data_IF_687995822190
#
_entry.id   IF_687995822190
#
_cell.length_a   1.000
_cell.length_b   1.000
_cell.length_c   1.000
_cell.angle_alpha   90.00
_cell.angle_beta   90.00
_cell.angle_gamma   90.00
#
_symmetry.space_group_name_H-M   'P 1'
#
loop_
_entity.id
_entity.type
_entity.pdbx_description
1 polymer ?
#
# COMPACT_ATOMS: atom_id res chain seq x y z
N UNK A 1 15.93 6.50 39.85
CA UNK A 1 15.03 7.68 39.38
C UNK A 1 14.63 7.01 37.26
N UNK A 2 15.92 6.76 36.44
CA UNK A 2 16.19 6.17 35.25
C UNK A 2 15.67 4.93 34.79
N UNK A 3 15.19 3.95 36.18
CA UNK A 3 14.73 2.64 36.02
C UNK A 3 13.26 2.88 36.03
N UNK A 4 12.74 3.83 36.68
CA UNK A 4 11.45 4.15 36.82
C UNK A 4 11.01 5.11 35.76
N UNK A 5 11.53 5.79 35.06
CA UNK A 5 11.18 6.25 34.08
C UNK A 5 10.96 5.77 32.60
N UNK A 6 12.25 4.44 32.63
CA UNK A 6 12.06 3.61 32.02
C UNK A 6 10.86 2.74 31.78
N UNK A 7 10.34 2.05 33.39
CA UNK A 7 8.98 1.22 33.82
C UNK A 7 7.52 1.91 33.44
N UNK A 8 7.51 3.44 33.54
CA UNK A 8 6.52 4.05 33.28
C UNK A 8 6.31 4.61 31.47
N UNK A 9 7.64 4.71 31.38
CA UNK A 9 7.57 4.31 29.32
C UNK A 9 6.98 2.81 28.59
N UNK A 10 7.32 2.23 29.71
CA UNK A 10 6.67 0.84 29.24
C UNK A 10 5.65 0.40 29.42
N UNK A 11 4.69 1.07 30.59
CA UNK A 11 3.51 0.53 31.10
C UNK A 11 2.88 1.58 29.97
N UNK A 12 3.10 3.63 29.51
CA UNK A 12 2.26 4.09 28.66
C UNK A 12 2.10 3.21 27.53
N UNK A 13 3.21 2.19 26.76
CA UNK A 13 2.81 1.55 25.62
C UNK A 13 1.76 0.67 25.65
N UNK A 14 1.93 -0.10 26.50
CA UNK A 14 0.82 -1.15 26.64
C UNK A 14 -1.02 -0.48 27.16
N UNK A 15 -0.94 0.88 27.86
CA UNK A 15 -2.02 1.46 27.87
C UNK A 15 -2.64 1.97 26.49
N UNK A 16 -1.57 2.78 25.63
CA UNK A 16 -2.23 2.95 23.88
C UNK A 16 -2.50 1.70 23.06
N UNK A 17 -1.68 0.84 23.72
CA UNK A 17 -2.16 -0.55 22.61
C UNK A 17 -3.46 -1.35 23.07
N UNK A 18 -3.89 -1.35 23.96
CA UNK A 18 -5.35 -1.76 24.47
C UNK A 18 -6.23 -1.04 23.93
N UNK A 19 -6.31 0.38 23.83
CA UNK A 19 -7.47 1.39 23.53
C UNK A 19 -7.65 0.94 21.86
N UNK A 20 -6.37 0.95 20.79
CA UNK A 20 -6.60 0.55 19.61
C UNK A 20 -7.33 -1.21 19.49
N UNK A 21 -6.84 -1.88 20.55
CA UNK A 21 -7.38 -3.73 20.18
C UNK A 21 -9.02 -3.71 20.99
N UNK A 22 -9.32 -2.57 21.24
CA UNK A 22 -10.80 -2.46 21.96
C UNK A 22 -11.84 -1.82 20.39
N UNK A 23 -10.91 -0.44 20.36
CA UNK A 23 -11.49 -0.04 19.20
C UNK A 23 -11.54 -0.98 17.86
N UNK A 24 -11.05 -1.67 17.32
CA UNK A 24 -11.07 -2.71 16.20
C UNK A 24 -12.17 -3.60 16.52
N UNK A 25 -12.24 -4.55 17.93
CA UNK A 25 -13.14 -5.01 18.15
C UNK A 25 -14.60 -4.53 18.16
N UNK A 26 -14.67 -3.53 18.54
CA UNK A 26 -15.62 -3.20 18.68
C UNK A 26 -15.99 -2.83 17.53
N UNK A 27 -15.09 -2.02 16.18
CA UNK A 27 -15.80 -1.51 14.90
C UNK A 27 -16.06 -3.44 13.92
N UNK A 28 -15.25 -4.41 14.92
CA UNK A 28 -15.95 -6.14 13.92
C UNK A 28 -17.14 -6.12 14.45
N UNK A 29 -17.55 -5.89 15.82
CA UNK A 29 -19.02 -5.83 16.58
C UNK A 29 -19.65 -5.25 15.74
N UNK A 30 -19.40 -4.15 15.36
CA UNK A 30 -20.66 -3.56 14.65
C UNK A 30 -20.86 -3.84 13.30
N UNK A 31 -19.63 -4.50 12.71
CA UNK A 31 -19.71 -4.94 11.18
C UNK A 31 -20.99 -6.24 11.10
N UNK A 32 -20.53 -7.22 12.19
CA UNK A 32 -20.63 -7.79 12.12
C UNK A 32 -22.64 -8.28 12.12
N UNK A 33 -22.69 -6.81 12.91
CA UNK A 33 -24.37 -6.77 13.10
C UNK A 33 -24.72 -5.71 11.95
N UNK A 34 -24.68 -5.72 11.07
CA UNK A 34 -24.36 -4.98 9.15
C UNK A 34 -24.54 -3.19 9.72
N UNK A 35 -24.18 -2.75 11.03
CA UNK A 35 -24.30 -1.41 11.30
C UNK A 35 -22.71 -0.68 10.74
N UNK A 36 -22.92 -0.39 9.67
CA UNK A 36 -21.29 -0.06 9.08
C UNK A 36 -20.96 1.01 9.35
N UNK A 37 -22.08 2.23 9.12
CA UNK A 37 -21.16 3.19 9.49
C UNK A 37 -20.76 3.58 11.11
N UNK A 38 -21.24 2.86 11.96
CA UNK A 38 -20.80 2.72 12.98
C UNK A 38 -18.97 2.34 13.50
N UNK A 39 -19.33 0.84 12.49
CA UNK A 39 -17.72 0.55 12.32
C UNK A 39 -17.06 0.77 11.56
N UNK A 40 -17.35 2.37 10.45
CA UNK A 40 -16.60 3.27 10.26
C UNK A 40 -16.16 4.01 10.90
N UNK A 41 -16.80 4.44 11.93
CA UNK A 41 -16.34 5.69 12.82
C UNK A 41 -15.43 4.84 13.71
N UNK A 42 -16.00 3.62 14.17
CA UNK A 42 -14.75 2.88 15.60
C UNK A 42 -13.25 2.56 14.34
N UNK A 43 -13.35 2.08 13.11
CA UNK A 43 -12.01 2.55 12.72
C UNK A 43 -11.01 3.45 12.10
N UNK A 44 -11.76 4.64 12.11
CA UNK A 44 -11.67 5.86 11.75
C UNK A 44 -10.67 6.05 12.85
N UNK A 45 -11.34 6.43 14.33
CA UNK A 45 -10.69 6.55 15.50
C UNK A 45 -9.36 5.92 15.32
N UNK A 46 -9.27 4.75 14.80
CA UNK A 46 -8.20 4.05 14.96
C UNK A 46 -7.10 4.49 14.29
N UNK A 47 -7.59 4.95 13.12
CA UNK A 47 -6.51 5.87 12.11
C UNK A 47 -6.47 7.17 12.66
N UNK A 48 -6.90 7.86 13.23
CA UNK A 48 -6.72 9.22 13.88
C UNK A 48 -5.98 9.06 14.72
N UNK A 49 -5.45 7.89 15.63
CA UNK A 49 -4.77 8.18 16.85
C UNK A 49 -3.19 7.37 15.81
N UNK A 50 -3.42 7.26 14.66
CA UNK A 50 -2.05 7.25 14.24
C UNK A 50 -1.75 5.82 13.85
N UNK A 51 -2.62 5.15 14.11
CA UNK A 51 -2.98 3.47 13.75
C UNK A 51 -2.86 3.18 12.15
N UNK A 52 -2.28 2.26 11.48
CA UNK A 52 -2.28 2.09 10.38
C UNK A 52 -2.14 0.72 9.84
N UNK A 53 -3.26 -0.42 9.35
CA UNK A 53 -2.80 -1.68 9.25
C UNK A 53 -3.46 -1.97 8.01
N UNK A 54 -2.46 -2.82 7.59
CA UNK A 54 -3.70 -3.65 5.86
C UNK A 54 -5.41 -3.96 6.72
N UNK A 55 -5.50 -4.94 7.44
CA UNK A 55 -6.46 -5.00 8.25
C UNK A 55 -7.66 -4.02 8.52
N UNK A 56 -7.29 -2.79 9.01
CA UNK A 56 -7.52 -1.74 9.15
C UNK A 56 -8.59 -1.20 7.87
N UNK A 57 -7.43 -0.95 7.03
CA UNK A 57 -7.95 -0.42 5.88
C UNK A 57 -8.75 -1.73 4.89
N UNK A 58 -8.65 -2.74 5.24
CA UNK A 58 -9.62 -3.60 4.35
C UNK A 58 -11.20 -3.94 4.79
N UNK A 59 -11.11 -3.72 6.56
CA UNK A 59 -12.18 -3.47 7.02
C UNK A 59 -13.50 -2.50 6.93
N UNK A 60 -12.36 -1.01 6.95
CA UNK A 60 -13.08 -0.23 5.99
C UNK A 60 -13.39 -0.39 4.45
N UNK A 61 -12.47 -0.71 3.53
CA UNK A 61 -13.27 -1.04 2.40
C UNK A 61 -14.59 -1.88 2.84
N UNK A 62 -14.56 -3.21 3.26
CA UNK A 62 -15.47 -3.69 3.40
C UNK A 62 -16.63 -2.42 3.97
N UNK A 63 -16.69 -2.20 4.59
CA UNK A 63 -17.81 -1.26 5.51
C UNK A 63 -18.58 -0.35 4.14
N UNK A 64 -17.36 0.30 3.39
CA UNK A 64 -17.89 0.86 2.24
C UNK A 64 -18.63 0.52 1.18
N UNK A 65 -18.28 -0.73 0.86
CA UNK A 65 -18.42 -1.61 0.13
C UNK A 65 -20.52 -1.63 -0.04
N UNK A 66 -20.38 -2.63 1.61
CA UNK A 66 -21.67 -2.98 2.12
C UNK A 66 -22.87 -1.69 2.26
N UNK A 67 -22.01 -0.34 2.14
CA UNK A 67 -22.95 1.20 2.03
C UNK A 67 -23.36 1.27 0.22
N UNK A 68 -22.39 0.48 -0.64
CA UNK A 68 -22.56 1.16 -1.92
C UNK A 68 -21.94 2.15 -1.96
N UNK A 69 -21.15 2.85 -1.54
CA UNK A 69 -20.20 3.57 -1.71
C UNK A 69 -18.79 3.00 -2.51
N UNK A 70 -18.72 3.59 -3.74
CA UNK A 70 -17.54 2.62 -4.22
C UNK A 70 -16.19 3.46 -4.50
N UNK A 71 -16.18 4.18 -4.35
CA UNK A 71 -15.05 5.40 -4.17
C UNK A 71 -14.16 5.37 -2.96
N UNK A 72 -14.65 5.15 -1.71
CA UNK A 72 -14.27 5.00 -0.55
C UNK A 72 -13.80 3.40 -0.36
N UNK A 73 -14.49 2.35 -1.06
CA UNK A 73 -14.55 1.29 -0.69
C UNK A 73 -13.15 1.17 -1.76
N UNK A 74 -12.94 1.03 -2.52
CA UNK A 74 -11.82 1.22 -3.51
C UNK A 74 -10.75 2.23 -3.26
N UNK A 75 -10.79 3.05 -2.61
CA UNK A 75 -9.50 3.64 -2.16
C UNK A 75 -9.04 2.99 -0.53
N UNK A 76 -10.03 2.98 0.26
CA UNK A 76 -9.23 2.02 1.05
C UNK A 76 -8.73 0.45 0.71
N UNK A 77 -9.70 -0.37 -0.62
CA UNK A 77 -8.84 -1.65 -0.99
C UNK A 77 -7.35 -1.41 -1.38
N UNK A 78 -7.13 -0.27 -1.85
CA UNK A 78 -5.97 0.26 -2.40
C UNK A 78 -4.60 0.69 -1.60
N UNK A 79 -5.29 1.18 -0.17
CA UNK A 79 -4.81 1.78 0.74
C UNK A 79 -4.31 0.04 1.79
N UNK A 80 -4.98 -0.44 1.83
CA UNK A 80 -4.61 -2.08 2.31
C UNK A 80 -3.11 -2.69 1.58
N UNK A 81 -3.70 -2.76 0.31
CA UNK A 81 -2.73 -3.27 -0.72
C UNK A 81 -1.24 -2.82 -0.69
N UNK A 82 -1.61 -1.46 -0.66
CA UNK A 82 -0.18 -0.55 -0.23
C UNK A 82 0.81 -0.93 0.44
N UNK A 83 0.37 -1.08 1.80
CA UNK A 83 0.54 -1.84 3.36
C UNK A 83 0.79 -3.40 2.88
N UNK A 84 0.41 -4.05 2.86
CA UNK A 84 0.34 -5.73 2.33
C UNK A 84 0.19 -6.11 1.14
N UNK A 85 0.34 -6.02 -0.24
CA UNK A 85 0.33 -6.54 -1.70
C UNK A 85 -0.27 -7.72 -1.51
N UNK A 86 0.32 -8.52 -0.60
CA UNK A 86 0.06 -10.11 -0.22
C UNK A 86 -1.58 -10.19 0.23
N UNK A 87 -2.16 -9.34 0.78
CA UNK A 87 -3.71 -9.17 1.36
C UNK A 87 -4.70 -9.78 0.07
N UNK A 88 -4.97 -11.10 0.13
CA UNK A 88 -5.85 -11.95 -0.86
C UNK A 88 -6.73 -11.38 -0.59
N UNK A 89 -7.46 -11.04 -0.06
CA UNK A 89 -9.54 -10.86 0.88
C UNK A 89 -9.09 -9.63 0.10
N UNK A 90 -8.38 -8.64 0.58
CA UNK A 90 -8.43 -6.78 -0.13
C UNK A 90 -8.19 -7.17 -1.66
N UNK A 91 -7.09 -7.92 -2.33
CA UNK A 91 -7.18 -7.88 -3.96
C UNK A 91 -8.54 -8.76 -4.22
N UNK A 92 -9.37 -9.40 -4.03
CA UNK A 92 -10.42 -9.86 -4.24
C UNK A 92 -11.64 -9.47 -4.33
N UNK A 93 -12.13 -8.17 -2.99
CA UNK A 93 -12.80 -7.43 -2.86
C UNK A 93 -12.29 -6.24 -3.63
N UNK A 94 -11.65 -5.40 -3.78
CA UNK A 94 -11.00 -4.68 -4.89
C UNK A 94 -11.76 -5.23 -6.35
N UNK A 95 -11.23 -6.16 -6.91
CA UNK A 95 -12.03 -6.91 -7.73
C UNK A 95 -13.82 -6.64 -8.48
N UNK A 96 -14.20 -7.06 -7.22
CA UNK A 96 -15.62 -6.58 -6.69
C UNK A 96 -15.50 -5.28 -6.07
N UNK A 97 -15.00 -4.42 -6.12
CA UNK A 97 -15.74 -3.14 -6.04
C UNK A 97 -15.37 -2.05 -7.19
N UNK A 98 -14.41 -2.88 -7.85
CA UNK A 98 -13.85 -2.40 -9.47
C UNK A 98 -15.18 -2.42 -10.71
N UNK A 99 -15.81 -3.42 -10.32
CA UNK A 99 -17.21 -3.93 -10.87
C UNK A 99 -18.08 -3.10 -10.91
N UNK A 100 -17.96 -2.29 -10.00
CA UNK A 100 -19.28 -1.39 -9.85
C UNK A 100 -19.05 -0.11 -10.37
N UNK A 101 -17.63 0.04 -10.45
CA UNK A 101 -17.39 1.63 -11.72
C UNK A 101 -17.73 1.89 -12.87
N UNK A 102 -18.51 3.03 -13.28
CA UNK A 102 -18.55 3.15 -14.58
C UNK A 102 -17.68 3.35 -15.66
N UNK A 103 -16.58 3.55 -14.88
CA UNK A 103 -15.34 3.43 -16.18
C UNK A 103 -14.31 2.64 -16.54
N UNK A 104 -14.94 2.13 -18.30
CA UNK A 104 -14.41 0.60 -18.31
C UNK A 104 -12.87 1.58 -19.37
N UNK A 105 -11.85 1.20 -18.28
CA UNK A 105 -10.67 1.57 -18.98
C UNK A 105 -9.99 0.31 -19.19
N UNK A 106 -9.40 0.19 -20.51
CA UNK A 106 -8.51 -1.29 -20.79
C UNK A 106 -7.29 -0.52 -20.53
N UNK A 107 -6.55 -1.19 -19.44
CA UNK A 107 -5.00 -1.27 -19.81
C UNK A 107 -4.21 -1.37 -20.79
N UNK A 108 -2.89 -0.45 -20.96
CA UNK A 108 -2.33 -0.77 -21.74
C UNK A 108 -1.16 -1.75 -21.74
N UNK A 109 -1.01 -2.76 -22.81
CA UNK A 109 -0.35 -4.10 -22.64
C UNK A 109 0.78 -3.66 -21.93
N UNK A 110 1.28 -4.05 -20.96
CA UNK A 110 2.53 -4.52 -20.17
C UNK A 110 3.43 -4.83 -20.89
N UNK A 111 4.85 -4.17 -21.07
CA UNK A 111 6.29 -4.62 -21.55
C UNK A 111 6.30 -6.10 -21.04
N UNK A 112 7.71 -6.66 -20.95
CA UNK A 112 7.71 -7.69 -20.29
C UNK A 112 8.43 -7.15 -19.28
N UNK A 113 9.63 -6.40 -18.98
CA UNK A 113 10.26 -5.33 -17.71
C UNK A 113 9.02 -5.35 -16.50
N UNK A 114 7.71 -4.80 -17.33
CA UNK A 114 6.67 -4.69 -16.33
C UNK A 114 5.70 -5.61 -15.96
N UNK A 115 5.68 -6.57 -16.60
CA UNK A 115 5.19 -7.77 -16.53
C UNK A 115 6.50 -8.39 -15.06
N UNK A 116 7.29 -8.52 -15.42
CA UNK A 116 8.64 -8.78 -14.24
C UNK A 116 8.69 -8.11 -12.94
N UNK A 117 8.14 -6.70 -12.99
CA UNK A 117 8.15 -6.34 -12.01
C UNK A 117 6.95 -6.58 -11.43
N UNK A 118 5.40 -6.33 -11.99
CA UNK A 118 4.62 -6.67 -10.95
C UNK A 118 4.41 -8.17 -10.76
N UNK A 119 4.76 -9.06 -11.25
CA UNK A 119 5.08 -10.44 -11.16
C UNK A 119 6.11 -10.54 -9.84
N UNK A 120 7.69 -10.08 -9.70
CA UNK A 120 8.73 -10.32 -8.69
C UNK A 120 8.24 -8.79 -7.82
N UNK A 121 8.39 -7.89 -7.96
CA UNK A 121 9.14 -6.91 -7.68
C UNK A 121 7.87 -6.35 -6.17
N UNK A 122 7.08 -6.05 -7.25
CA UNK A 122 5.53 -5.54 -6.42
C UNK A 122 4.64 -6.72 -5.91
N UNK A 123 5.34 -7.77 -5.66
CA UNK A 123 4.87 -8.52 -4.73
C UNK A 123 4.89 -8.67 -3.17
N UNK A 124 6.21 -7.94 -2.97
CA UNK A 124 6.47 -7.73 -1.50
C UNK A 124 5.97 -6.07 -1.50
N UNK A 125 5.88 -5.02 -0.17
CA UNK A 125 6.07 -4.21 0.33
C UNK A 125 7.73 -4.01 0.22
N UNK A 126 8.71 -2.64 0.04
CA UNK A 126 9.73 -2.67 0.32
C UNK A 126 9.99 -2.69 1.83
N UNK A 127 9.37 -2.65 2.33
CA UNK A 127 9.60 -2.78 4.19
C UNK A 127 9.53 -4.39 4.59
N UNK A 128 8.64 -5.12 3.99
CA UNK A 128 8.99 -6.79 3.94
C UNK A 128 10.47 -7.18 2.85
N UNK A 129 10.34 -6.31 1.97
CA UNK A 129 11.90 -6.74 1.44
C UNK A 129 13.02 -6.34 2.08
N UNK A 130 13.13 -5.56 2.73
CA UNK A 130 14.28 -4.61 3.52
C UNK A 130 14.43 -5.78 4.54
N UNK A 131 12.90 -6.83 4.94
CA UNK A 131 13.39 -7.26 5.95
C UNK A 131 13.71 -8.65 5.65
N UNK A 132 13.12 -9.14 4.27
CA UNK A 132 14.47 -10.55 3.80
C UNK A 132 15.38 -9.82 3.33
N UNK A 133 16.28 -8.78 3.07
CA UNK A 133 17.73 -8.54 3.33
C UNK A 133 18.00 -8.76 4.35
N UNK A 134 17.80 -7.95 6.07
CA UNK A 134 18.35 -8.28 6.90
C UNK A 134 18.04 -9.98 7.19
N UNK A 135 17.20 -10.61 6.69
CA UNK A 135 17.50 -11.97 7.42
C UNK A 135 18.63 -12.65 6.23
N UNK A 136 19.06 -12.36 5.23
CA UNK A 136 19.83 -12.79 4.53
C UNK A 136 21.40 -12.80 4.92
N UNK A 137 20.74 -11.00 5.05
CA UNK A 137 22.25 -10.69 5.76
C UNK A 137 22.95 -11.56 6.77
N UNK A 138 21.99 -11.87 7.81
CA UNK A 138 22.57 -12.13 9.20
C UNK A 138 22.64 -13.76 8.60
N UNK A 139 22.32 -14.35 7.61
CA UNK A 139 22.64 -15.84 7.35
C UNK A 139 23.53 -15.65 6.78
N UNK A 140 23.44 -14.93 6.08
CA UNK A 140 25.49 -14.94 5.11
C UNK A 140 26.26 -14.62 5.91
N UNK A 141 26.09 -13.94 6.69
CA UNK A 141 27.41 -13.80 8.25
C UNK A 141 27.59 -14.85 9.01
N UNK A 142 26.34 -15.59 9.06
CA UNK A 142 26.78 -17.37 9.97
C UNK A 142 27.55 -17.67 9.19
N UNK A 143 26.94 -18.46 8.10
CA UNK A 143 27.22 -19.03 7.13
C UNK A 143 29.02 -18.55 6.85
N UNK A 144 29.27 -16.99 6.59
CA UNK A 144 31.31 -17.13 6.61
C UNK A 144 31.49 -17.42 7.87
N UNK A 145 31.16 -16.84 8.89
CA UNK A 145 32.18 -17.51 10.05
C UNK A 145 31.98 -19.13 10.60
N UNK A 146 31.05 -19.66 9.86
CA UNK A 146 30.64 -21.55 10.24
C UNK A 146 31.84 -21.77 9.01
N UNK A 147 31.77 -21.18 7.68
CA UNK A 147 33.06 -21.23 6.72
C UNK A 147 34.69 -21.12 7.45
N UNK A 148 35.07 -20.09 8.30
CA UNK A 148 35.67 -19.42 8.67
C UNK A 148 36.96 -20.17 9.25
N UNK A 149 35.70 -21.05 10.66
CA UNK A 149 36.14 -21.60 11.34
C UNK A 149 35.80 -23.26 11.35
N UNK A 150 35.34 -23.40 9.51
CA UNK A 150 35.23 -25.08 10.19
C UNK A 150 36.75 -25.75 9.42
N UNK A 151 37.30 -26.90 9.76
CA UNK A 151 37.94 -27.66 9.73
C UNK A 151 37.95 -28.54 8.37
N UNK A 152 36.78 -28.79 8.30
CA UNK A 152 36.10 -30.56 7.50
C UNK A 152 36.52 -29.61 6.04
N UNK A 153 36.89 -30.24 5.34
CA UNK A 153 36.57 -29.70 3.23
C UNK A 153 35.34 -29.75 3.02
N UNK A 154 34.74 -30.51 2.98
CA UNK A 154 33.37 -30.98 2.81
C UNK A 154 32.43 -29.63 3.36
N UNK A 155 32.31 -29.39 4.50
CA UNK A 155 32.10 -28.23 5.10
C UNK A 155 32.44 -26.81 4.70
N UNK A 156 33.30 -26.71 4.70
CA UNK A 156 33.89 -25.83 4.46
C UNK A 156 33.93 -25.36 3.15
N UNK A 157 33.63 -26.17 1.94
CA UNK A 157 33.23 -25.41 0.61
C UNK A 157 31.62 -25.32 0.86
N UNK A 158 30.82 -26.09 1.03
CA UNK A 158 29.15 -25.94 1.76
C UNK A 158 29.08 -24.77 2.55
N UNK A 159 30.02 -24.39 3.11
CA UNK A 159 29.49 -23.05 4.18
C UNK A 159 29.80 -21.91 3.15
N UNK A 160 30.93 -21.66 2.50
CA UNK A 160 31.07 -21.00 1.55
C UNK A 160 30.41 -20.51 0.40
N UNK A 161 29.85 -21.62 -0.64
CA UNK A 161 28.91 -21.52 -1.53
C UNK A 161 27.75 -20.65 -1.15
N UNK A 162 26.95 -21.67 0.04
CA UNK A 162 26.03 -21.24 0.44
C UNK A 162 26.17 -19.56 1.25
N UNK A 163 26.82 -19.31 1.97
CA UNK A 163 27.40 -17.76 2.33
C UNK A 163 27.30 -16.93 1.15
N UNK A 164 27.89 -17.51 -0.31
CA UNK A 164 27.78 -17.03 -1.53
C UNK A 164 26.12 -16.13 -1.86
N UNK A 165 25.93 -17.57 -2.11
CA UNK A 165 24.39 -17.20 -2.18
C UNK A 165 23.74 -16.51 -1.44
N UNK A 166 23.78 -16.61 -0.21
CA UNK A 166 23.34 -15.79 0.46
C UNK A 166 23.50 -14.28 0.75
N UNK A 167 24.47 -13.81 0.38
CA UNK A 167 24.81 -12.40 -0.46
C UNK A 167 24.23 -12.36 -1.36
N UNK A 168 23.97 -12.76 -2.56
CA UNK A 168 23.63 -12.65 -3.71
C UNK A 168 22.02 -12.29 -3.58
N UNK A 169 21.37 -13.08 -3.23
CA UNK A 169 20.00 -13.09 -2.45
C UNK A 169 19.92 -11.33 -1.63
N UNK A 170 20.98 -11.24 -0.68
CA UNK A 170 20.89 -9.69 -0.05
C UNK A 170 20.80 -8.67 -1.08
N UNK A 171 21.70 -8.66 -1.65
CA UNK A 171 21.97 -8.02 -3.33
C UNK A 171 20.24 -7.51 -3.96
N UNK A 172 20.19 -8.70 -4.03
CA UNK A 172 18.70 -8.37 -4.90
C UNK A 172 17.74 -7.91 -4.27
N UNK A 173 17.60 -8.63 -3.04
CA UNK A 173 16.52 -7.68 -2.18
C UNK A 173 16.43 -6.46 -1.91
N UNK A 174 18.14 -6.02 -1.58
CA UNK A 174 18.28 -5.04 -1.71
C UNK A 174 18.20 -3.86 -2.41
N UNK A 175 18.38 -3.97 -3.69
CA UNK A 175 17.76 -3.69 -4.97
C UNK A 175 16.50 -3.56 -4.89
N UNK A 176 15.69 -4.50 -4.90
CA UNK A 176 14.38 -4.41 -4.97
C UNK A 176 13.48 -3.82 -4.11
N UNK A 177 14.00 -3.38 -2.76
CA UNK A 177 13.79 -2.73 -1.66
C UNK A 177 13.78 -1.07 -1.87
N UNK A 178 15.37 -0.65 -2.59
CA UNK A 178 15.38 0.80 -3.21
C UNK A 178 14.30 0.61 -4.20
N UNK A 179 14.16 0.08 -5.19
CA UNK A 179 13.54 0.25 -6.41
C UNK A 179 11.96 0.48 -5.97
N UNK A 180 11.22 -0.26 -5.04
CA UNK A 180 9.87 -0.13 -4.53
C UNK A 180 9.81 1.08 -3.71
N UNK A 181 10.59 1.18 -2.82
CA UNK A 181 10.93 2.85 -2.04
C UNK A 181 10.52 3.76 -3.32
N UNK A 182 11.71 3.78 -4.52
CA UNK A 182 11.49 4.89 -5.02
C UNK A 182 10.23 4.91 -6.24
N UNK A 183 9.62 4.42 -6.10
CA UNK A 183 8.37 3.83 -6.91
C UNK A 183 6.99 4.31 -6.32
N UNK A 184 6.95 3.81 -4.66
CA UNK A 184 6.14 4.51 -3.84
C UNK A 184 6.28 5.94 -3.52
N UNK A 185 7.60 6.63 -3.53
CA UNK A 185 7.43 7.94 -2.98
C UNK A 185 7.86 8.81 -4.43
N UNK A 186 7.62 8.01 -5.76
CA UNK A 186 7.61 9.10 -6.90
C UNK A 186 6.48 8.80 -7.14
N UNK A 187 6.01 8.11 -7.21
CA UNK A 187 4.46 7.72 -7.97
C UNK A 187 3.18 8.32 -6.80
N UNK A 188 2.84 9.17 -7.61
CA UNK A 188 1.21 9.60 -6.75
C UNK A 188 0.38 9.16 -7.56
N UNK A 189 -0.37 8.11 -6.83
CA UNK A 189 -1.73 7.55 -7.39
C UNK A 189 -2.90 8.07 -6.80
N UNK A 190 -4.03 8.53 -7.02
CA UNK A 190 -5.27 8.99 -6.30
C UNK A 190 -6.50 8.24 -7.11
N UNK A 191 -7.24 8.50 -6.26
CA UNK A 191 -9.01 7.93 -6.56
C UNK A 191 -10.09 9.09 -6.74
N UNK A 192 -10.70 9.13 -8.09
CA UNK A 192 -11.85 9.57 -8.62
C UNK A 192 -12.99 9.55 -7.44
N UNK A 193 -12.96 11.01 -6.56
CA UNK A 193 -14.48 10.69 -5.63
C UNK A 193 -15.47 11.53 -5.88
N UNK A 194 -15.30 12.15 -7.04
CA UNK A 194 -16.72 13.31 -7.44
C UNK A 194 -17.53 11.91 -8.36
N UNK A 195 -18.67 11.94 -8.15
CA UNK A 195 -19.54 10.83 -9.15
C UNK A 195 -19.02 11.37 -10.33
N UNK A 196 -19.31 11.83 -11.15
CA UNK A 196 -18.65 12.46 -12.32
C UNK A 196 -17.84 13.75 -12.21
N UNK A 197 -16.98 14.03 -13.04
CA UNK A 197 -15.62 14.93 -13.46
C UNK A 197 -15.38 15.02 -14.93
N UNK A 198 -15.11 16.32 -15.13
CA UNK A 198 -14.93 16.53 -16.56
C UNK A 198 -13.38 16.77 -16.38
N UNK A 199 -12.25 15.80 -17.27
CA UNK A 199 -10.80 15.97 -17.56
C UNK A 199 -10.97 17.16 -18.37
N UNK A 200 -9.62 18.32 -18.37
CA UNK A 200 -9.59 19.29 -18.85
C UNK A 200 -8.55 19.17 -19.57
N UNK A 201 -7.97 20.14 -21.37
CA UNK A 201 -6.41 19.71 -22.02
C UNK A 201 -5.80 20.97 -21.08
N UNK A 202 -6.00 22.23 -20.10
CA UNK A 202 -5.61 22.92 -19.43
C UNK A 202 -6.40 23.36 -18.18
N UNK A 203 -5.43 23.61 -17.15
CA UNK A 203 -5.99 23.64 -15.71
C UNK A 203 -6.91 25.01 -15.43
N UNK A 204 -7.36 25.32 -16.61
CA UNK A 204 -8.52 26.44 -16.23
C UNK A 204 -9.94 25.69 -16.97
N UNK A 205 -10.63 26.92 -16.00
CA UNK A 205 -12.57 26.63 -16.39
C UNK A 205 -12.65 26.28 -17.65
N UNK A 206 -12.25 27.36 -18.35
CA UNK A 206 -12.68 27.58 -19.27
C UNK A 206 -12.03 27.02 -20.74
N UNK A 207 -11.13 25.99 -20.41
CA UNK A 207 -10.58 24.73 -21.04
C UNK A 207 -11.25 23.84 -21.80
N UNK A 208 -11.17 23.27 -22.69
CA UNK A 208 -12.32 22.49 -23.41
C UNK A 208 -11.97 21.12 -22.55
N UNK A 209 -13.46 20.17 -22.48
CA UNK A 209 -13.41 19.27 -21.88
C UNK A 209 -12.80 18.09 -22.88
N UNK A 210 -11.64 17.26 -22.75
CA UNK A 210 -11.14 16.17 -23.40
C UNK A 210 -11.88 14.89 -23.11
N UNK A 211 -12.29 14.24 -21.73
CA UNK A 211 -12.83 13.05 -21.29
C UNK A 211 -14.03 13.30 -20.01
N UNK A 212 -14.68 12.68 -19.67
CA UNK A 212 -15.14 12.52 -18.10
C UNK A 212 -14.92 11.32 -17.64
N UNK A 213 -14.64 11.69 -15.98
CA UNK A 213 -14.42 10.14 -15.23
C UNK A 213 -15.37 10.46 -14.16
N UNK A 214 -15.32 9.10 -13.90
CA UNK A 214 -16.51 8.99 -12.55
C UNK A 214 -15.64 8.26 -11.22
N UNK A 215 -16.30 7.94 -10.28
CA UNK A 215 -16.04 7.55 -9.33
C UNK A 215 -15.92 6.42 -8.85
N UNK A 216 -14.71 6.18 -8.45
CA UNK A 216 -14.00 4.67 -8.18
C UNK A 216 -12.74 4.56 -8.78
N UNK A 217 -12.18 5.52 -10.24
CA UNK A 217 -11.71 5.35 -11.06
C UNK A 217 -10.44 5.99 -10.68
N UNK A 218 -9.29 4.78 -10.88
CA UNK A 218 -7.57 4.84 -10.11
C UNK A 218 -7.13 6.17 -11.11
N UNK A 219 -6.35 7.32 -10.88
CA UNK A 219 -5.66 7.40 -12.20
C UNK A 219 -4.07 8.09 -11.09
N UNK A 220 -3.36 8.34 -12.05
CA UNK A 220 -1.85 8.75 -11.54
C UNK A 220 -1.52 10.41 -12.04
N UNK A 221 -1.28 10.82 -10.82
CA UNK A 221 -0.86 12.32 -10.36
C UNK A 221 0.22 12.79 -11.10
N UNK A 222 -0.02 13.26 -12.35
CA UNK A 222 1.68 13.97 -13.05
C UNK A 222 2.43 15.00 -12.76
N UNK A 223 1.18 16.47 -12.18
CA UNK A 223 1.82 17.80 -11.91
C UNK A 223 0.74 18.40 -11.05
N UNK A 224 1.44 19.25 -10.47
CA UNK A 224 -0.04 20.21 -9.81
C UNK A 224 0.37 21.28 -10.36
N UNK A 225 -1.04 22.05 -10.75
CA UNK A 225 -0.85 23.63 -10.67
C UNK A 225 -1.90 23.89 -9.85
N UNK A 226 -1.41 25.28 -9.06
CA UNK A 226 -2.83 25.51 -7.95
C UNK A 226 -4.09 24.52 -7.74
N UNK A 227 -5.28 24.68 -8.25
CA UNK A 227 -6.13 23.63 -8.05
C UNK A 227 -5.99 22.30 -8.38
N UNK A 228 -5.71 22.71 -9.94
CA UNK A 228 -5.30 21.94 -10.48
C UNK A 228 -4.33 20.34 -10.60
N UNK A 229 -4.70 19.26 -10.84
CA UNK A 229 -3.90 17.94 -10.87
C UNK A 229 -4.12 17.42 -12.17
N UNK A 230 -2.78 17.18 -12.72
CA UNK A 230 -2.55 17.05 -14.38
C UNK A 230 -2.31 15.27 -13.93
N UNK A 231 -3.63 14.33 -14.79
CA UNK A 231 -3.36 13.12 -14.61
C UNK A 231 -3.67 12.14 -15.39
N UNK A 232 -2.86 10.88 -15.38
CA UNK A 232 -2.98 10.10 -16.34
C UNK A 232 -3.92 8.69 -15.94
N UNK A 233 -4.64 8.51 -16.91
CA UNK A 233 -5.44 6.96 -16.77
C UNK A 233 -5.08 5.71 -17.54
N UNK A 234 -5.19 4.70 -17.36
CA UNK A 234 -4.76 3.53 -17.63
C UNK A 234 -4.43 3.62 -18.62
N UNK A 235 -4.96 3.54 -19.68
CA UNK A 235 -5.45 3.99 -21.05
C UNK A 235 -3.95 4.91 -21.73
N UNK A 236 -3.45 5.77 -21.05
CA UNK A 236 -2.46 6.55 -21.20
C UNK A 236 -3.23 7.82 -21.65
N UNK A 237 -4.20 8.26 -21.57
CA UNK A 237 -4.63 9.73 -21.61
C UNK A 237 -4.74 10.42 -20.59
N UNK A 238 -4.35 11.47 -20.85
CA UNK A 238 -3.91 12.84 -20.00
C UNK A 238 -5.13 14.07 -19.76
N UNK A 239 -4.95 14.50 -18.81
CA UNK A 239 -5.73 16.02 -18.50
C UNK A 239 -5.21 16.57 -17.56
N UNK A 240 -6.40 17.57 -17.16
CA UNK A 240 -6.33 18.16 -16.03
C UNK A 240 -7.59 17.94 -15.39
N UNK A 241 -7.70 18.03 -14.01
CA UNK A 241 -8.98 17.97 -12.94
C UNK A 241 -8.86 18.70 -11.73
N UNK A 242 -9.97 18.96 -11.23
CA UNK A 242 -9.61 19.87 -10.24
C UNK A 242 -8.90 18.93 -8.61
N UNK A 243 -8.77 19.66 -8.09
CA UNK A 243 -7.30 18.75 -6.71
C UNK A 243 -8.66 18.14 -5.75
N UNK A 244 -9.48 18.84 -5.46
CA UNK A 244 -10.93 18.52 -4.45
C UNK A 244 -12.03 17.41 -4.61
N UNK A 245 -11.53 16.50 -6.39
CA UNK A 245 -12.38 15.63 -7.27
C UNK A 245 -11.76 14.51 -6.77
N UNK A 246 -10.50 14.38 -6.27
CA UNK A 246 -9.52 13.13 -5.91
C UNK A 246 -9.12 13.26 -4.73
N UNK A 247 -8.73 12.02 -4.15
CA UNK A 247 -8.41 11.70 -3.36
C UNK A 247 -6.54 10.59 -3.21
N UNK A 248 -5.91 11.41 -2.99
CA UNK A 248 -4.43 11.04 -3.04
C UNK A 248 -4.63 9.81 -2.61
N UNK A 249 -3.92 8.31 -3.07
CA UNK A 249 -3.45 7.30 -2.25
C UNK A 249 -2.26 7.47 -1.55
N UNK A 250 -1.88 7.95 -0.37
CA UNK A 250 -0.99 7.40 0.60
C UNK A 250 -1.00 7.29 1.69
N UNK A 251 0.26 6.32 2.36
CA UNK A 251 0.25 5.61 3.97
C UNK A 251 0.12 6.79 4.40
N UNK A 252 1.16 8.44 4.40
CA UNK A 252 1.75 8.71 5.23
C UNK A 252 1.67 10.53 4.86
#
# INVERSE_FOLDING_TARGET
MKKVIILLLLLSQQLFSQGKDELFEKGNEHYKLANYSEAISSYQEIEALGFISSELYYNLGNCYYKLNQVAPAIYNYEKALLINPLNEDAQSNLVFAKRLTIDAIEELPKTIFQKLDTSLVKKLSYNEWATVAVVFSVLGTVLFLLFYFSYTPSKKRLFFVTSIISFLVLFITSFFTVKEYSYVNTTVEAIIFSKNTDVKNAPTFNSEKVFTLHEGTKVRVLDTVDNWKKIRIADGKIGWIIADEIKILRIF
#
